data_IF_069360125777
#
_entry.id   IF_069360125777
#
_cell.length_a   1.000
_cell.length_b   1.000
_cell.length_c   1.000
_cell.angle_alpha   90.00
_cell.angle_beta   90.00
_cell.angle_gamma   90.00
#
_symmetry.space_group_name_H-M   'P 1'
#
loop_
_entity.id
_entity.type
_entity.pdbx_description
1 polymer ?
#
# COMPACT_ATOMS: atom_id res chain seq x y z
N UNK A 1 14.97 0.79 5.54
CA UNK A 1 15.59 -0.39 6.19
C UNK A 1 16.86 -1.08 6.97
N UNK A 2 17.24 -1.41 5.83
CA UNK A 2 18.76 -1.82 5.79
C UNK A 2 20.01 -1.06 6.18
N UNK A 3 20.21 -0.03 6.15
CA UNK A 3 20.99 1.44 6.69
C UNK A 3 20.72 1.24 8.52
N UNK A 4 19.61 1.23 8.73
CA UNK A 4 18.67 1.27 10.30
C UNK A 4 19.33 -0.04 11.11
N UNK A 5 19.08 -1.21 9.99
CA UNK A 5 19.40 -2.62 10.59
C UNK A 5 21.29 -2.79 10.82
N UNK A 6 21.47 -1.89 10.35
CA UNK A 6 23.35 -1.76 10.06
C UNK A 6 23.21 -1.21 11.54
N UNK A 7 22.93 -0.19 12.15
CA UNK A 7 22.99 0.74 13.45
C UNK A 7 22.10 0.13 14.20
N UNK A 8 21.91 -1.02 14.20
CA UNK A 8 20.61 -2.15 15.67
C UNK A 8 19.80 -1.17 15.62
N UNK A 9 19.44 -0.55 15.07
CA UNK A 9 18.20 0.51 15.60
C UNK A 9 16.89 -0.31 15.18
N UNK A 10 16.01 -0.61 16.27
CA UNK A 10 14.93 -1.23 15.69
C UNK A 10 13.63 -0.77 14.16
N UNK A 11 13.63 -0.92 13.06
CA UNK A 11 13.07 -0.11 12.27
C UNK A 11 11.65 -0.77 12.51
N UNK A 12 11.27 -1.50 13.08
CA UNK A 12 9.59 -1.92 12.76
C UNK A 12 8.42 -0.94 12.94
N UNK A 13 9.04 0.18 14.06
CA UNK A 13 8.07 1.47 13.83
C UNK A 13 7.61 1.83 12.83
N UNK A 14 8.64 1.98 11.50
CA UNK A 14 8.41 2.40 10.71
C UNK A 14 7.94 1.52 9.10
N UNK A 15 7.52 0.48 10.03
CA UNK A 15 6.69 -0.38 8.64
C UNK A 15 4.96 -0.01 8.53
N UNK A 16 5.15 0.40 10.35
CA UNK A 16 3.64 1.19 10.55
C UNK A 16 3.37 2.20 9.81
N UNK A 17 4.23 3.76 9.91
CA UNK A 17 4.21 4.56 9.56
C UNK A 17 4.18 4.28 7.63
N UNK A 18 5.06 3.43 6.99
CA UNK A 18 4.84 3.20 5.63
C UNK A 18 3.06 2.36 5.54
N UNK A 19 2.38 1.78 6.16
CA UNK A 19 1.40 1.36 5.81
C UNK A 19 0.19 2.04 6.01
N UNK A 20 0.07 3.05 7.30
CA UNK A 20 -0.55 4.09 7.40
C UNK A 20 -0.64 4.85 6.65
N UNK A 21 0.45 5.49 6.60
CA UNK A 21 1.30 6.61 5.31
C UNK A 21 0.00 6.53 4.15
N UNK A 22 1.02 5.12 3.63
CA UNK A 22 0.48 4.64 2.13
C UNK A 22 -0.83 4.34 2.22
N UNK A 23 -1.63 4.32 2.80
CA UNK A 23 -3.29 3.95 3.24
C UNK A 23 -4.24 5.41 3.08
N UNK A 24 -3.24 6.33 3.80
CA UNK A 24 -3.96 7.66 4.18
C UNK A 24 -3.70 8.21 2.50
N UNK A 25 -2.57 8.11 2.17
CA UNK A 25 -1.84 8.91 0.70
C UNK A 25 -2.85 8.34 -0.36
N UNK A 26 -2.94 7.38 -0.24
CA UNK A 26 -3.35 6.58 -2.02
C UNK A 26 -5.04 6.94 -2.01
N UNK A 27 -5.05 6.66 -0.54
CA UNK A 27 -6.83 6.51 -0.22
C UNK A 27 -8.08 8.25 -0.39
N UNK A 28 -6.74 9.55 -0.22
CA UNK A 28 -6.80 10.51 -0.45
C UNK A 28 -6.62 10.63 -2.03
N UNK A 29 -5.37 10.18 -2.61
CA UNK A 29 -5.33 10.60 -3.81
C UNK A 29 -6.83 9.76 -4.88
N UNK A 30 -6.87 8.60 -4.79
CA UNK A 30 -8.25 7.95 -5.14
C UNK A 30 -9.63 8.91 -5.28
N UNK A 31 -10.12 9.16 -3.94
CA UNK A 31 -10.90 10.21 -3.71
C UNK A 31 -10.90 11.41 -4.60
N UNK A 32 -9.27 11.99 -4.57
CA UNK A 32 -9.76 13.29 -5.63
C UNK A 32 -9.72 12.84 -7.40
N UNK A 33 -9.70 11.40 -7.51
CA UNK A 33 -9.96 10.73 -9.30
C UNK A 33 -11.11 10.59 -8.85
N UNK A 34 -11.91 10.53 -8.11
CA UNK A 34 -13.62 10.03 -7.77
C UNK A 34 -14.13 11.47 -8.81
N UNK A 35 -15.49 11.09 -9.22
CA UNK A 35 -16.32 12.12 -9.19
C UNK A 35 -17.63 12.15 -8.42
N UNK A 36 -17.83 10.71 -8.54
CA UNK A 36 -19.72 10.26 -7.31
C UNK A 36 -19.07 10.49 -6.21
N UNK A 37 -19.91 11.41 -5.27
CA UNK A 37 -19.85 11.57 -4.54
C UNK A 37 -20.21 10.06 -3.63
N UNK A 38 -21.24 9.41 -3.58
CA UNK A 38 -21.18 8.25 -2.93
C UNK A 38 -19.68 7.18 -2.82
N UNK A 39 -19.02 7.50 -3.65
CA UNK A 39 -17.45 6.82 -3.84
C UNK A 39 -16.34 7.38 -2.77
N UNK A 40 -16.52 8.68 -3.30
CA UNK A 40 -16.05 9.08 -2.23
C UNK A 40 -15.96 9.37 -0.87
N UNK A 41 -17.50 8.91 -0.50
CA UNK A 41 -18.05 8.92 1.05
C UNK A 41 -17.24 7.61 1.32
N UNK A 42 -17.68 6.47 0.83
CA UNK A 42 -16.70 4.93 1.00
C UNK A 42 -15.26 5.18 1.21
N UNK A 43 -15.00 5.90 0.26
CA UNK A 43 -13.15 6.02 0.61
C UNK A 43 -13.07 7.06 1.56
N UNK A 44 -13.40 8.19 2.25
CA UNK A 44 -13.45 8.99 3.71
C UNK A 44 -13.99 8.17 4.76
N UNK A 45 -15.08 7.42 4.85
CA UNK A 45 -15.17 6.31 5.98
C UNK A 45 -14.33 5.33 6.07
N UNK A 46 -14.02 5.01 4.95
CA UNK A 46 -12.53 3.41 5.36
C UNK A 46 -11.67 4.29 6.22
N UNK A 47 -11.19 5.51 5.23
CA UNK A 47 -9.95 6.50 6.01
C UNK A 47 -10.30 6.22 7.58
N UNK A 48 -11.80 7.20 7.72
CA UNK A 48 -11.39 7.76 9.04
C UNK A 48 -11.93 6.07 10.35
N UNK A 49 -13.03 5.25 9.47
CA UNK A 49 -13.07 4.05 10.67
C UNK A 49 -11.39 3.14 10.40
N UNK A 50 -11.06 2.94 9.15
CA UNK A 50 -9.57 2.27 8.98
C UNK A 50 -8.92 2.63 9.77
N UNK A 51 -8.27 4.29 10.38
CA UNK A 51 -7.80 4.83 11.27
C UNK A 51 -7.82 4.55 12.51
N UNK A 52 -9.42 4.99 13.11
CA UNK A 52 -10.17 4.85 14.39
C UNK A 52 -9.91 3.22 14.50
N UNK A 53 -10.28 1.89 14.09
CA UNK A 53 -9.67 1.09 14.56
C UNK A 53 -8.42 0.73 14.48
N UNK A 54 -7.25 1.06 13.79
CA UNK A 54 -6.14 0.69 13.99
C UNK A 54 -5.67 1.68 15.55
N UNK A 55 -6.30 2.61 15.66
CA UNK A 55 -5.85 3.64 16.86
C UNK A 55 -6.38 2.90 18.45
N UNK A 56 -7.42 2.68 17.87
CA UNK A 56 -8.27 1.86 19.21
C UNK A 56 -7.19 0.34 19.65
N UNK A 57 -6.77 -0.22 18.42
CA UNK A 57 -6.02 -1.51 18.68
C UNK A 57 -4.70 -1.34 19.24
N UNK A 58 -3.83 0.03 19.09
CA UNK A 58 -2.71 0.48 19.71
C UNK A 58 -2.91 0.79 21.24
N UNK A 59 -3.76 1.45 21.31
CA UNK A 59 -4.52 1.59 22.90
C UNK A 59 -4.76 0.75 23.85
N UNK A 60 -5.19 -0.38 23.04
CA UNK A 60 -5.67 -1.69 23.76
C UNK A 60 -4.42 -2.69 24.22
N UNK A 61 -3.04 -2.57 22.83
CA UNK A 61 -2.32 -3.68 22.71
C UNK A 61 -1.03 -2.46 21.74
N UNK A 62 -0.56 -1.76 23.28
CA UNK A 62 0.27 -1.18 22.52
C UNK A 62 2.09 -1.28 22.31
N UNK A 63 2.35 -2.54 22.92
CA UNK A 63 3.16 -4.04 22.27
C UNK A 63 2.99 -3.74 20.67
N UNK A 64 2.06 -3.69 20.26
CA UNK A 64 2.31 -4.39 18.58
C UNK A 64 2.73 -3.06 18.03
N UNK A 65 2.95 -1.73 18.24
CA UNK A 65 3.66 -0.71 17.78
C UNK A 65 5.45 -1.09 17.71
N UNK A 66 6.16 -1.92 18.56
CA UNK A 66 6.97 -2.41 18.27
C UNK A 66 7.07 -4.05 17.65
N UNK A 67 6.60 -4.40 17.18
CA UNK A 67 6.16 -5.64 16.35
C UNK A 67 5.83 -5.80 15.09
N UNK A 68 5.68 -6.88 14.14
CA UNK A 68 5.07 -6.32 13.04
C UNK A 68 3.29 -6.93 13.14
N UNK A 69 2.80 -5.64 12.91
CA UNK A 69 1.38 -5.70 12.95
C UNK A 69 0.66 -6.43 11.26
N UNK A 70 0.71 -7.64 11.68
CA UNK A 70 -0.20 -8.45 10.25
C UNK A 70 -1.41 -7.36 9.64
N UNK A 71 -2.39 -7.33 10.68
CA UNK A 71 -3.48 -7.28 10.44
C UNK A 71 -3.94 -5.82 9.74
N UNK A 72 -2.86 -4.99 11.03
CA UNK A 72 -2.62 -3.10 9.82
C UNK A 72 -2.75 -3.68 8.61
N UNK A 73 -1.19 -4.18 8.02
CA UNK A 73 -0.71 -4.32 7.00
C UNK A 73 -1.61 -5.01 6.10
N UNK A 74 -2.42 -5.89 6.59
CA UNK A 74 -3.49 -6.66 5.29
C UNK A 74 -4.83 -5.44 5.17
N UNK A 75 -5.10 -5.04 6.31
CA UNK A 75 -6.25 -4.20 6.44
C UNK A 75 -6.69 -3.01 5.84
N UNK A 76 -5.09 -2.20 5.69
CA UNK A 76 -4.41 -1.19 5.18
C UNK A 76 -4.16 -1.24 3.60
N UNK A 77 -3.57 -2.55 3.24
CA UNK A 77 -3.56 -2.73 1.78
C UNK A 77 -4.49 -3.15 1.29
N UNK A 78 -5.80 -3.81 2.07
CA UNK A 78 -6.97 -4.38 1.24
C UNK A 78 -7.74 -3.03 0.99
N UNK A 79 -7.56 -2.07 1.78
CA UNK A 79 -8.66 -0.68 1.70
C UNK A 79 -8.20 -0.09 0.33
N UNK A 80 -6.80 0.23 0.45
CA UNK A 80 -6.31 0.46 -1.20
C UNK A 80 -6.44 0.04 -2.09
N UNK A 81 -6.32 -1.59 -2.07
CA UNK A 81 -6.75 -2.26 -3.66
C UNK A 81 -8.42 -1.68 -3.66
N UNK A 82 -9.10 -1.82 -3.02
CA UNK A 82 -10.39 -1.43 -3.22
C UNK A 82 -10.83 0.23 -3.62
N UNK A 83 -10.00 0.56 -3.38
CA UNK A 83 -9.52 2.42 -3.75
C UNK A 83 -9.69 2.27 -5.28
N UNK A 84 -8.48 1.82 -5.90
CA UNK A 84 -8.02 1.54 -6.96
C UNK A 84 -8.60 0.93 -7.84
N UNK A 85 -9.32 -0.27 -7.42
CA UNK A 85 -10.74 -1.04 -8.58
C UNK A 85 -11.60 -0.28 -8.67
N UNK A 86 -12.06 0.70 -7.61
CA UNK A 86 -13.01 1.31 -8.15
C UNK A 86 -13.05 2.54 -8.95
N UNK A 87 -11.27 3.03 -8.97
CA UNK A 87 -11.24 4.01 -10.04
C UNK A 87 -10.89 3.12 -11.17
N UNK A 88 -10.49 1.81 -11.10
CA UNK A 88 -10.44 1.52 -12.26
C UNK A 88 -11.54 1.05 -13.04
N UNK A 89 -12.76 0.83 -12.26
CA UNK A 89 -13.90 0.51 -12.81
C UNK A 89 -14.55 1.54 -13.85
N UNK A 90 -14.35 2.85 -13.08
CA UNK A 90 -14.72 4.37 -13.55
C UNK A 90 -13.75 4.31 -14.80
N UNK A 91 -12.27 4.07 -15.04
CA UNK A 91 -11.76 4.21 -16.10
C UNK A 91 -12.52 2.97 -17.09
N UNK A 92 -13.27 2.44 -16.96
CA UNK A 92 -14.11 1.36 -18.23
C UNK A 92 -15.21 2.20 -19.20
N UNK A 93 -15.27 3.93 -18.27
CA UNK A 93 -16.78 4.59 -18.94
C UNK A 93 -15.94 5.93 -19.05
N UNK A 94 -14.81 6.52 -18.49
CA UNK A 94 -14.04 7.47 -18.61
C UNK A 94 -12.97 7.57 -19.06
N UNK A 95 -12.04 8.95 -19.51
CA UNK A 95 -10.59 8.87 -19.55
C UNK A 95 -9.52 8.09 -19.10
N UNK A 96 -8.63 7.37 -18.91
CA UNK A 96 -7.52 6.33 -18.60
C UNK A 96 -6.55 7.36 -17.62
N UNK A 97 -6.43 8.30 -17.42
CA UNK A 97 -5.94 9.25 -16.06
C UNK A 97 -4.96 7.87 -15.08
N UNK A 98 -3.98 8.70 -14.70
CA UNK A 98 -3.17 7.17 -13.88
C UNK A 98 -3.14 5.57 -13.74
N UNK A 99 -3.53 5.36 -15.19
CA UNK A 99 -4.04 4.34 -15.31
C UNK A 99 -2.70 2.88 -14.81
N UNK A 100 -1.57 3.41 -15.40
CA UNK A 100 -0.09 2.69 -15.47
C UNK A 100 0.03 2.55 -13.59
N UNK A 101 -0.02 3.89 -12.73
CA UNK A 101 0.01 3.53 -11.40
C UNK A 101 -0.84 3.05 -10.58
N UNK A 102 -2.02 2.97 -10.80
CA UNK A 102 -3.36 2.08 -10.73
C UNK A 102 -3.29 0.81 -10.31
N UNK A 103 -2.34 0.13 -12.03
CA UNK A 103 -2.08 -0.89 -11.66
C UNK A 103 -1.36 -1.25 -11.19
N UNK A 104 -0.17 -1.01 -11.11
CA UNK A 104 1.16 -1.10 -10.13
C UNK A 104 0.65 -0.92 -9.13
N UNK A 105 -0.58 -0.66 -8.57
CA UNK A 105 -0.47 -0.59 -6.83
C UNK A 105 -1.28 -1.52 -6.46
N UNK A 106 -2.43 -1.73 -7.64
CA UNK A 106 -3.14 -3.30 -7.54
C UNK A 106 -2.07 -4.59 -7.61
N UNK A 107 -1.69 -4.35 -8.18
CA UNK A 107 -0.38 -5.66 -8.86
C UNK A 107 0.80 -6.29 -7.19
N UNK A 108 0.94 -5.14 -6.79
CA UNK A 108 2.23 -4.53 -5.79
C UNK A 108 1.54 -4.94 -4.42
N UNK A 109 0.59 -4.38 -4.14
CA UNK A 109 -0.29 -4.47 -2.53
C UNK A 109 -0.97 -6.05 -2.58
N UNK A 110 -1.22 -6.51 -3.77
CA UNK A 110 -2.05 -8.15 -3.56
C UNK A 110 -0.73 -8.54 -3.50
N UNK A 111 0.62 -9.03 -4.20
CA UNK A 111 1.37 -9.20 -4.18
C UNK A 111 2.49 -9.62 -3.28
N UNK A 112 2.25 -8.44 -2.22
CA UNK A 112 3.39 -7.88 -1.04
C UNK A 112 2.36 -8.01 0.29
N UNK A 113 1.43 -8.19 0.07
CA UNK A 113 -0.14 -8.51 1.17
C UNK A 113 -0.11 -10.39 1.45
N UNK A 114 -0.17 -11.03 -0.06
CA UNK A 114 0.37 -12.65 0.27
C UNK A 114 1.64 -12.78 0.46
N UNK A 115 2.54 -12.02 0.36
CA UNK A 115 3.72 -12.38 0.87
C UNK A 115 4.02 -12.23 2.35
N UNK A 116 3.14 -10.74 2.93
CA UNK A 116 3.31 -11.08 4.01
C UNK A 116 2.63 -12.39 5.26
N UNK A 117 1.41 -12.44 4.54
CA UNK A 117 0.77 -13.39 5.01
C UNK A 117 1.79 -14.96 5.05
N UNK A 118 1.68 -15.05 4.34
CA UNK A 118 2.95 -16.32 4.01
C UNK A 118 4.26 -16.17 4.98
N UNK A 119 4.82 -15.11 4.88
CA UNK A 119 5.67 -14.87 5.64
C UNK A 119 5.46 -15.24 6.86
N UNK A 120 4.66 -14.56 7.65
CA UNK A 120 4.14 -14.73 9.22
C UNK A 120 3.71 -16.15 9.17
N UNK A 121 2.98 -17.12 8.39
CA UNK A 121 3.33 -18.16 8.45
C UNK A 121 4.36 -19.31 8.68
N UNK A 122 5.51 -18.71 7.91
CA UNK A 122 6.77 -19.02 7.59
C UNK A 122 7.98 -19.04 8.56
N UNK A 123 7.31 -18.07 9.64
CA UNK A 123 7.92 -18.30 11.31
C UNK A 123 8.56 -19.07 11.95
N UNK A 124 8.42 -20.74 11.40
CA UNK A 124 8.93 -22.06 11.49
C UNK A 124 9.20 -22.61 11.00
N UNK A 125 9.69 -22.37 9.26
CA UNK A 125 9.97 -22.33 8.01
C UNK A 125 11.86 -22.26 8.07
N UNK A 126 12.27 -23.00 7.02
CA UNK A 126 13.74 -22.66 6.68
C UNK A 126 13.99 -21.55 6.41
N UNK A 127 15.00 -20.56 6.86
CA UNK A 127 15.81 -19.22 6.26
C UNK A 127 15.85 -18.65 5.00
N UNK A 128 15.83 -19.78 4.52
CA UNK A 128 15.55 -19.92 2.28
C UNK A 128 14.53 -19.47 2.33
N UNK A 129 13.50 -19.97 2.71
CA UNK A 129 11.89 -19.65 2.30
C UNK A 129 11.35 -18.32 2.46
N UNK A 130 12.13 -17.75 3.84
CA UNK A 130 12.26 -16.35 4.68
C UNK A 130 12.70 -15.46 3.10
N UNK A 131 13.84 -15.67 2.90
CA UNK A 131 14.74 -14.72 2.22
C UNK A 131 13.81 -14.75 0.98
N UNK A 132 13.42 -15.89 0.48
CA UNK A 132 12.82 -15.70 -0.84
C UNK A 132 11.75 -14.96 -0.76
N UNK A 133 10.97 -15.00 0.47
CA UNK A 133 9.98 -13.83 0.76
C UNK A 133 10.19 -12.32 0.40
N UNK A 134 10.80 -12.18 0.86
CA UNK A 134 11.68 -10.64 1.07
C UNK A 134 12.62 -10.54 -0.22
N UNK A 135 12.85 -11.12 -0.92
CA UNK A 135 13.55 -10.64 -2.13
C UNK A 135 12.13 -10.69 -2.92
N UNK A 136 11.42 -11.39 -3.02
CA UNK A 136 10.14 -11.29 -4.13
C UNK A 136 9.28 -10.15 -3.49
N UNK A 137 9.14 -9.76 -2.50
CA UNK A 137 8.94 -8.79 -1.84
C UNK A 137 9.50 -7.33 -2.48
N UNK A 138 10.65 -7.27 -2.72
CA UNK A 138 11.72 -6.03 -3.17
C UNK A 138 11.18 -6.21 -4.81
N UNK A 139 11.47 -7.48 -5.07
CA UNK A 139 11.07 -7.28 -6.89
C UNK A 139 9.64 -6.75 -7.19
N UNK A 140 8.72 -7.03 -5.80
CA UNK A 140 7.13 -7.05 -6.14
C UNK A 140 7.44 -4.18 -6.42
N UNK A 141 8.14 -4.34 -5.28
CA UNK A 141 8.32 -2.83 -5.24
C UNK A 141 8.83 -2.02 -6.37
N UNK A 142 9.87 -2.92 -6.83
CA UNK A 142 10.84 -2.78 -8.14
C UNK A 142 9.82 -2.44 -8.77
N UNK A 143 8.80 -3.55 -9.46
CA UNK A 143 8.08 -3.26 -10.66
C UNK A 143 6.95 -1.87 -10.60
N UNK A 144 6.40 -1.64 -9.31
CA UNK A 144 5.40 -0.93 -8.76
C UNK A 144 6.58 0.50 -9.18
N UNK A 145 7.73 0.97 -9.26
CA UNK A 145 8.49 2.13 -9.45
C UNK A 145 8.41 2.30 -10.36
N UNK A 146 8.35 0.98 -11.54
CA UNK A 146 8.65 0.64 -12.97
C UNK A 146 7.14 1.62 -13.81
N UNK A 147 5.75 0.80 -13.37
CA UNK A 147 4.64 1.31 -13.44
C UNK A 147 4.47 3.01 -13.12
N UNK A 148 4.90 3.09 -11.77
CA UNK A 148 5.13 4.87 -11.38
C UNK A 148 5.89 5.93 -12.21
N UNK A 149 6.89 5.25 -12.57
CA UNK A 149 8.09 5.71 -13.55
C UNK A 149 7.38 6.35 -15.12
N UNK A 150 6.88 4.64 -15.73
CA UNK A 150 6.39 4.97 -16.89
C UNK A 150 4.88 5.64 -16.87
N UNK A 151 4.11 5.97 -15.98
CA UNK A 151 3.11 7.22 -15.59
C UNK A 151 3.28 8.05 -15.87
N UNK A 152 4.44 8.41 -14.66
CA UNK A 152 5.16 10.02 -14.86
C UNK A 152 5.50 10.63 -16.75
N UNK A 153 6.40 9.06 -17.14
CA UNK A 153 6.32 9.73 -18.78
C UNK A 153 5.06 10.36 -19.68
N UNK A 154 4.09 8.94 -19.42
CA UNK A 154 2.87 9.39 -20.36
C UNK A 154 1.90 10.54 -19.98
N UNK A 155 1.63 10.65 -18.27
CA UNK A 155 0.90 11.82 -18.07
C UNK A 155 1.95 13.08 -18.33
N UNK A 156 2.64 13.26 -18.13
CA UNK A 156 3.87 14.67 -18.29
C UNK A 156 4.50 15.05 -19.05
N UNK A 157 5.44 14.06 -19.32
CA UNK A 157 7.17 14.35 -20.45
C UNK A 157 6.63 15.04 -21.58
N UNK A 158 5.49 15.09 -21.97
CA UNK A 158 5.17 15.61 -23.67
C UNK A 158 3.99 17.01 -23.36
N UNK A 159 4.06 17.64 -22.10
CA UNK A 159 3.72 18.56 -22.20
C UNK A 159 4.04 19.58 -21.79
N UNK A 160 3.80 20.67 -23.43
CA UNK A 160 4.67 21.65 -23.13
C UNK A 160 4.00 22.69 -21.88
N UNK A 161 5.25 23.20 -20.63
CA UNK A 161 4.34 24.17 -19.82
C UNK A 161 4.28 25.15 -20.51
N UNK A 162 2.94 25.50 -20.49
CA UNK A 162 2.22 26.84 -21.02
C UNK A 162 1.84 28.02 -19.48
#
# INVERSE_FOLDING_TARGET
MEVLTSFSINNLYLIHLYFIGQFILLGLFYKTLLQNNFQKKIITFSLFFGSLLLVIQYIYEPDLFFKFNLFEIVLTSLFVVVFALLYLYKMLTDSKKYYYITVGIIIYLLASTVLFLVGNLTIGLSKEVRLISWNLNAFFVAVNQLFILYEWKVSFSGKKLK
#
